data_IF_893304260940
#
_entry.id   IF_893304260940
#
_cell.length_a   1.000
_cell.length_b   1.000
_cell.length_c   1.000
_cell.angle_alpha   90.00
_cell.angle_beta   90.00
_cell.angle_gamma   90.00
#
_symmetry.space_group_name_H-M   'P 1'
#
loop_
_entity.id
_entity.type
_entity.pdbx_description
1 polymer ?
#
# COMPACT_ATOMS: atom_id res chain seq x y z
N UNK A 1 11.89 66.28 -27.16
CA UNK A 1 12.19 65.06 -25.69
C UNK A 1 10.63 64.41 -25.25
N UNK A 2 9.95 64.38 -25.95
CA UNK A 2 8.64 63.28 -25.41
C UNK A 2 8.60 62.57 -25.84
N UNK A 3 9.38 62.28 -27.28
CA UNK A 3 8.91 60.86 -27.81
C UNK A 3 9.90 59.96 -26.89
N UNK A 4 11.23 60.08 -26.30
CA UNK A 4 12.34 59.13 -25.95
C UNK A 4 11.55 59.18 -24.40
N UNK A 5 11.22 59.72 -23.49
CA UNK A 5 10.08 59.22 -22.89
C UNK A 5 9.15 58.09 -22.62
N UNK A 6 8.30 57.75 -24.05
CA UNK A 6 7.33 57.09 -23.69
C UNK A 6 7.98 55.61 -24.46
N UNK A 7 9.17 55.88 -24.82
CA UNK A 7 9.32 54.44 -25.77
C UNK A 7 10.71 53.72 -24.35
N UNK A 8 10.49 54.20 -23.12
CA UNK A 8 11.29 54.06 -21.88
C UNK A 8 10.03 53.46 -21.22
N UNK A 9 9.18 54.10 -20.99
CA UNK A 9 8.18 53.67 -20.00
C UNK A 9 7.26 52.38 -20.85
N UNK A 10 7.06 52.15 -22.01
CA UNK A 10 7.29 50.85 -23.32
C UNK A 10 7.92 49.54 -22.66
N UNK A 11 9.07 50.01 -22.57
CA UNK A 11 10.65 48.86 -22.07
C UNK A 11 10.50 48.63 -20.91
N UNK A 12 10.36 49.49 -19.76
CA UNK A 12 9.95 48.79 -18.44
C UNK A 12 8.80 47.99 -18.02
N UNK A 13 7.33 48.42 -19.15
CA UNK A 13 6.55 47.95 -19.01
C UNK A 13 6.23 45.76 -19.98
N UNK A 14 7.40 46.24 -20.59
CA UNK A 14 7.32 44.78 -21.36
C UNK A 14 8.68 44.06 -20.46
N UNK A 15 9.15 44.35 -19.83
CA UNK A 15 10.36 43.92 -19.01
C UNK A 15 9.66 43.53 -17.45
N UNK A 16 8.97 44.27 -16.99
CA UNK A 16 8.04 43.82 -16.08
C UNK A 16 7.09 42.56 -15.95
N UNK A 17 6.57 42.62 -17.28
CA UNK A 17 5.66 42.13 -17.87
C UNK A 17 6.21 40.50 -17.90
N UNK A 18 7.61 40.70 -18.55
CA UNK A 18 8.50 39.23 -18.78
C UNK A 18 8.51 38.72 -17.53
N UNK A 19 8.92 39.49 -16.95
CA UNK A 19 9.66 39.19 -15.21
C UNK A 19 8.50 38.70 -14.34
N UNK A 20 7.21 38.91 -14.76
CA UNK A 20 5.78 38.51 -14.19
C UNK A 20 5.85 37.17 -14.40
N UNK A 21 5.62 37.10 -15.67
CA UNK A 21 5.77 35.54 -16.40
C UNK A 21 6.44 34.51 -16.40
N UNK A 22 7.97 35.23 -15.89
CA UNK A 22 8.88 34.45 -15.14
C UNK A 22 8.80 33.99 -13.67
N UNK A 23 7.95 34.15 -13.15
CA UNK A 23 7.57 34.42 -11.61
C UNK A 23 6.68 33.85 -11.50
N UNK A 24 5.60 33.60 -12.23
CA UNK A 24 4.50 32.83 -12.27
C UNK A 24 4.59 30.86 -12.77
N UNK A 25 5.75 30.98 -13.36
CA UNK A 25 5.76 29.49 -13.99
C UNK A 25 6.22 28.72 -13.25
N UNK A 26 6.80 28.96 -12.13
CA UNK A 26 6.76 27.20 -11.01
C UNK A 26 5.18 27.13 -11.02
N UNK A 27 5.25 25.89 -11.15
CA UNK A 27 3.79 25.51 -10.81
C UNK A 27 4.16 24.83 -9.41
N UNK A 28 3.49 25.26 -8.48
CA UNK A 28 3.97 24.19 -7.30
C UNK A 28 3.09 22.90 -7.49
N UNK A 29 3.35 22.12 -7.60
CA UNK A 29 3.28 20.84 -7.34
C UNK A 29 3.31 19.80 -5.94
N UNK A 30 2.12 20.12 -5.21
CA UNK A 30 2.52 19.65 -4.19
C UNK A 30 2.56 18.08 -3.49
N UNK A 31 2.55 17.10 -4.71
CA UNK A 31 2.87 15.84 -4.64
C UNK A 31 3.72 15.27 -5.16
N UNK A 32 4.86 14.53 -4.79
CA UNK A 32 5.64 13.93 -5.24
C UNK A 32 4.94 12.03 -5.16
N UNK A 33 5.57 12.03 -6.22
CA UNK A 33 5.04 10.36 -6.91
C UNK A 33 6.35 9.21 -6.10
N UNK A 34 6.40 8.66 -5.41
CA UNK A 34 7.04 8.06 -4.84
C UNK A 34 6.95 6.38 -5.15
N UNK A 35 6.08 6.20 -5.88
CA UNK A 35 6.21 4.82 -7.50
C UNK A 35 5.64 3.74 -6.44
N UNK A 36 6.19 2.84 -6.44
CA UNK A 36 5.58 1.31 -5.82
C UNK A 36 4.63 0.64 -6.21
N UNK A 37 4.55 -0.45 -5.44
CA UNK A 37 3.05 -1.32 -6.13
C UNK A 37 2.74 -2.14 -4.89
N UNK A 38 1.61 -1.98 -4.43
CA UNK A 38 0.64 -2.93 -3.39
C UNK A 38 -0.08 -3.83 -4.27
N UNK A 39 0.01 -4.82 -3.08
CA UNK A 39 -1.49 -6.18 -4.12
C UNK A 39 -2.25 -6.88 -2.72
N UNK A 40 -3.30 -7.36 -2.55
CA UNK A 40 -3.57 -8.23 -1.94
C UNK A 40 -4.85 -9.27 -2.37
N UNK A 41 -5.08 -10.02 -1.80
CA UNK A 41 -5.93 -11.11 -2.21
C UNK A 41 -6.28 -11.89 -1.16
N UNK A 42 -7.72 -12.20 -1.70
CA UNK A 42 -8.39 -12.87 -0.57
C UNK A 42 -9.10 -14.10 -0.26
N UNK A 43 -8.34 -15.32 0.25
CA UNK A 43 -8.75 -16.27 0.87
C UNK A 43 -10.08 -16.86 1.02
N UNK A 44 -10.51 -18.00 1.25
CA UNK A 44 -11.53 -19.25 1.49
C UNK A 44 -11.12 -19.10 3.41
N UNK A 45 -9.68 -19.21 3.60
CA UNK A 45 -9.09 -19.30 5.16
C UNK A 45 -7.92 -18.43 4.99
N UNK A 46 -7.55 -17.60 3.99
CA UNK A 46 -6.32 -16.44 4.01
C UNK A 46 -6.79 -15.55 3.34
N UNK A 47 -5.44 -14.56 4.05
CA UNK A 47 -5.32 -13.31 3.33
C UNK A 47 -4.20 -12.68 3.35
N UNK A 48 -3.96 -12.45 1.95
CA UNK A 48 -2.12 -11.98 1.60
C UNK A 48 -2.31 -10.51 1.10
N UNK A 49 -1.09 -9.86 1.68
CA UNK A 49 -0.93 -8.51 1.24
C UNK A 49 0.55 -8.44 1.09
N UNK A 50 0.85 -7.93 -0.41
CA UNK A 50 1.85 -7.45 -1.08
C UNK A 50 2.53 -6.45 -1.23
N UNK A 51 3.79 -6.08 -1.08
CA UNK A 51 4.33 -4.79 -1.63
C UNK A 51 5.56 -5.03 -2.07
N UNK A 52 6.30 -4.14 -2.60
CA UNK A 52 7.23 -3.86 -3.69
C UNK A 52 8.15 -2.53 -2.01
N UNK A 53 9.52 -2.60 -2.19
CA UNK A 53 10.18 -1.91 -1.06
C UNK A 53 10.59 -0.28 -1.81
N UNK A 54 11.00 -0.45 -3.12
CA UNK A 54 11.49 0.33 -4.48
C UNK A 54 10.95 2.00 -4.04
N UNK A 55 11.58 2.78 -3.65
CA UNK A 55 11.01 4.13 -3.63
C UNK A 55 11.65 4.88 -4.88
N UNK A 56 11.14 5.53 -5.45
CA UNK A 56 11.55 6.43 -6.75
C UNK A 56 11.02 8.22 -6.55
N UNK A 57 12.22 9.03 -6.77
CA UNK A 57 12.50 10.63 -6.49
C UNK A 57 11.36 10.83 -7.90
N UNK A 58 11.59 12.44 -7.91
CA UNK A 58 11.08 13.30 -9.03
C UNK A 58 11.93 12.65 -10.13
N UNK A 59 11.41 12.22 -11.56
CA UNK A 59 12.18 12.29 -13.08
C UNK A 59 12.36 11.15 -12.58
N UNK A 60 11.69 10.02 -12.04
CA UNK A 60 11.83 8.86 -11.71
C UNK A 60 13.51 8.16 -11.01
N UNK A 61 13.75 9.05 -10.79
CA UNK A 61 15.17 8.50 -10.23
C UNK A 61 14.86 7.57 -8.80
N UNK A 62 15.45 6.63 -8.95
CA UNK A 62 15.71 5.59 -7.47
C UNK A 62 16.50 6.40 -6.46
N UNK A 63 15.43 6.53 -5.43
CA UNK A 63 16.06 7.13 -4.09
C UNK A 63 16.86 5.75 -3.46
N UNK A 64 17.47 6.69 -2.81
CA UNK A 64 18.78 5.80 -2.38
C UNK A 64 18.67 4.87 -1.26
N UNK A 65 19.27 3.98 -0.87
CA UNK A 65 19.74 2.67 -0.61
C UNK A 65 18.99 2.37 0.96
N UNK A 66 18.46 3.00 1.70
CA UNK A 66 17.77 3.03 3.13
C UNK A 66 15.99 3.23 2.68
N UNK A 67 15.91 3.54 2.09
CA UNK A 67 14.35 3.73 1.70
C UNK A 67 13.87 1.77 0.91
N UNK A 68 14.81 1.52 0.43
CA UNK A 68 14.67 -0.30 -0.01
C UNK A 68 14.20 -1.09 1.35
N UNK A 69 14.79 -0.89 2.54
CA UNK A 69 14.56 -1.00 3.69
C UNK A 69 12.97 -0.97 4.39
N UNK A 70 12.10 -0.56 3.66
CA UNK A 70 10.97 0.78 4.05
C UNK A 70 9.82 -0.31 3.54
N UNK A 71 8.83 -0.99 4.48
CA UNK A 71 8.05 -1.95 3.88
C UNK A 71 6.98 -0.83 3.59
N UNK A 72 5.81 -0.65 2.84
CA UNK A 72 4.26 -0.02 2.27
C UNK A 72 3.49 -0.83 3.67
N UNK A 73 3.52 -1.40 3.76
CA UNK A 73 2.63 -2.24 4.80
C UNK A 73 2.82 -1.49 5.94
N UNK A 74 1.74 -1.74 6.77
CA UNK A 74 1.60 -1.43 8.19
C UNK A 74 0.24 -1.83 8.77
N UNK A 75 0.58 -1.61 10.05
CA UNK A 75 -0.62 -2.67 10.83
C UNK A 75 -1.76 -1.43 11.35
N UNK A 76 -2.77 -1.19 12.07
CA UNK A 76 -3.13 -0.36 13.09
C UNK A 76 -3.26 -0.60 14.13
N UNK A 77 -3.24 -1.95 14.72
CA UNK A 77 -3.24 -2.48 16.36
C UNK A 77 -1.80 -2.96 16.16
N UNK A 78 -0.90 -3.11 15.55
CA UNK A 78 0.58 -4.17 15.56
C UNK A 78 1.63 -3.00 14.92
N UNK A 79 2.24 -2.32 15.85
CA UNK A 79 3.54 -1.62 16.03
C UNK A 79 4.65 -3.03 15.47
N UNK A 80 4.56 -3.95 16.34
CA UNK A 80 5.55 -5.04 16.64
C UNK A 80 6.11 -5.69 15.35
N UNK A 81 5.00 -6.08 14.85
CA UNK A 81 5.13 -6.50 13.58
C UNK A 81 5.64 -5.75 12.08
N UNK A 82 5.49 -4.60 12.29
CA UNK A 82 6.10 -3.64 11.43
C UNK A 82 7.62 -3.87 11.53
N UNK A 83 8.32 -4.04 12.75
CA UNK A 83 9.60 -3.95 13.52
C UNK A 83 10.35 -5.29 13.15
N UNK A 84 9.62 -6.25 13.08
CA UNK A 84 9.77 -7.42 12.60
C UNK A 84 9.99 -7.87 11.41
N UNK A 85 9.30 -7.32 10.44
CA UNK A 85 9.22 -7.13 9.06
C UNK A 85 10.40 -6.45 8.51
N UNK A 86 10.26 -5.13 9.22
CA UNK A 86 12.01 -4.51 8.58
C UNK A 86 12.92 -4.96 9.06
N UNK A 87 13.13 -5.83 10.22
CA UNK A 87 14.40 -6.52 10.72
C UNK A 87 14.50 -7.79 9.79
N UNK A 88 13.66 -8.00 8.97
CA UNK A 88 13.46 -9.40 8.44
C UNK A 88 14.23 -9.00 6.84
N UNK A 89 13.84 -7.83 6.78
CA UNK A 89 14.31 -6.66 5.25
C UNK A 89 15.66 -7.04 5.77
N UNK A 90 16.33 -6.13 6.26
CA UNK A 90 17.40 -6.21 6.65
C UNK A 90 18.35 -7.01 7.05
N UNK A 91 17.89 -8.11 7.44
CA UNK A 91 18.58 -9.48 7.54
C UNK A 91 18.74 -10.43 6.51
N UNK A 92 18.22 -9.89 5.13
CA UNK A 92 17.92 -10.89 4.15
C UNK A 92 18.99 -10.56 2.79
N UNK A 93 20.04 -11.17 2.83
CA UNK A 93 21.03 -11.37 1.80
C UNK A 93 19.98 -10.82 0.38
N UNK A 94 20.56 -9.89 0.21
CA UNK A 94 20.18 -9.71 -2.10
C UNK A 94 20.68 -11.32 -2.60
N UNK A 95 21.37 -11.54 -2.31
CA UNK A 95 21.57 -13.16 -3.17
C UNK A 95 20.78 -14.01 -2.19
N UNK A 96 19.63 -14.18 -1.90
CA UNK A 96 19.08 -15.00 -1.30
C UNK A 96 17.40 -15.06 -1.94
N UNK A 97 17.15 -16.12 -3.16
CA UNK A 97 16.31 -16.51 -4.35
C UNK A 97 14.74 -16.06 -3.31
N UNK A 98 14.66 -16.98 -2.37
CA UNK A 98 13.65 -16.36 -1.05
C UNK A 98 13.57 -17.20 0.23
N UNK A 99 13.22 -15.89 1.35
CA UNK A 99 13.08 -16.07 2.57
C UNK A 99 12.01 -16.18 3.26
N UNK A 100 11.46 -17.18 3.81
CA UNK A 100 9.96 -17.32 4.82
C UNK A 100 10.52 -17.00 5.92
N UNK A 101 9.54 -16.41 6.78
CA UNK A 101 10.03 -16.22 8.43
C UNK A 101 8.91 -16.69 8.91
N UNK A 102 8.64 -17.71 10.01
CA UNK A 102 7.26 -17.96 10.42
C UNK A 102 7.81 -16.90 11.52
N UNK A 103 6.23 -16.30 11.69
CA UNK A 103 6.35 -15.38 12.77
C UNK A 103 5.44 -16.38 13.89
N UNK A 104 6.46 -17.01 14.94
CA UNK A 104 5.99 -18.05 15.57
C UNK A 104 4.50 -17.77 16.64
N UNK A 105 4.19 -16.55 16.56
CA UNK A 105 3.32 -16.46 17.64
C UNK A 105 2.01 -16.75 16.74
N UNK A 106 1.77 -18.08 17.21
CA UNK A 106 0.08 -18.49 16.76
C UNK A 106 -1.11 -17.97 17.77
N UNK A 107 -1.58 -17.02 17.32
CA UNK A 107 -2.20 -15.98 18.11
C UNK A 107 -3.66 -16.56 17.65
N UNK A 108 -4.41 -16.32 19.14
CA UNK A 108 -5.50 -16.20 18.60
C UNK A 108 -6.28 -15.03 17.59
N UNK A 109 -7.31 -15.66 16.62
CA UNK A 109 -7.87 -14.90 15.82
C UNK A 109 -8.23 -13.57 15.68
N UNK A 110 -8.93 -13.22 17.74
CA UNK A 110 -8.92 -11.67 17.85
C UNK A 110 -7.73 -10.94 18.01
N UNK A 111 -6.37 -11.68 17.40
CA UNK A 111 -5.05 -11.05 17.27
C UNK A 111 -5.01 -10.83 16.18
N UNK A 112 -5.05 -11.43 15.01
CA UNK A 112 -5.10 -11.53 14.02
C UNK A 112 -4.87 -9.93 12.96
N UNK A 113 -3.70 -9.77 12.63
CA UNK A 113 -3.50 -8.00 12.01
C UNK A 113 -4.09 -7.79 10.92
N UNK A 114 -4.59 -6.43 10.93
CA UNK A 114 -5.14 -5.87 9.96
C UNK A 114 -4.51 -5.04 9.60
N UNK A 115 -3.99 -5.58 7.58
CA UNK A 115 -2.93 -5.03 7.26
C UNK A 115 -3.41 -3.88 6.11
N UNK A 116 -2.56 -2.68 5.97
CA UNK A 116 -2.92 -2.10 5.33
C UNK A 116 -1.94 -1.43 4.37
N UNK A 117 -1.83 -1.65 3.09
CA UNK A 117 -0.31 -1.40 2.22
C UNK A 117 -1.31 -0.03 1.48
N UNK A 118 0.18 0.60 1.12
CA UNK A 118 0.12 2.63 0.65
C UNK A 118 1.01 2.72 -0.06
N UNK A 119 0.46 3.28 -1.43
CA UNK A 119 1.21 3.68 -2.54
C UNK A 119 1.16 5.83 -2.94
N UNK A 120 1.77 5.47 -3.53
CA UNK A 120 1.48 6.80 -3.82
C UNK A 120 2.42 7.91 -3.63
N UNK A 121 2.51 9.32 -3.11
CA UNK A 121 3.57 10.11 -1.73
C UNK A 121 3.81 9.33 -0.49
N UNK A 122 4.94 9.01 -0.56
CA UNK A 122 5.40 8.62 0.56
C UNK A 122 5.27 8.93 2.22
N UNK A 123 4.71 10.58 1.81
CA UNK A 123 4.87 11.76 2.75
C UNK A 123 3.12 11.77 3.63
N UNK A 124 2.54 11.75 2.05
CA UNK A 124 0.77 11.57 2.35
C UNK A 124 0.88 10.13 3.14
N UNK A 125 1.20 8.95 2.65
CA UNK A 125 1.13 7.93 3.23
C UNK A 125 1.48 7.52 4.58
N UNK A 126 3.00 8.21 5.07
CA UNK A 126 2.96 8.10 6.10
C UNK A 126 2.26 9.37 7.57
N UNK A 127 1.95 10.23 6.75
CA UNK A 127 0.95 10.82 7.96
C UNK A 127 -0.47 10.02 8.00
N UNK A 128 -0.94 9.68 6.95
CA UNK A 128 -2.25 9.12 6.87
C UNK A 128 -2.42 7.29 7.80
N UNK A 129 -0.99 7.14 7.75
CA UNK A 129 -1.09 6.03 9.02
C UNK A 129 -0.66 6.83 10.42
N UNK A 130 -0.13 7.53 10.69
CA UNK A 130 -0.22 8.09 11.77
C UNK A 130 -1.23 8.37 12.55
N UNK A 131 -2.43 9.36 11.45
CA UNK A 131 -3.71 9.88 11.72
C UNK A 131 -4.59 8.62 12.10
N UNK A 132 -4.48 7.35 11.46
CA UNK A 132 -5.52 6.45 11.45
C UNK A 132 -5.33 5.46 12.76
N UNK A 133 -3.72 5.11 12.82
CA UNK A 133 -3.13 4.81 14.78
C UNK A 133 -3.79 5.62 15.31
N UNK A 134 -3.63 6.92 15.67
CA UNK A 134 -3.80 8.02 16.57
C UNK A 134 -5.37 7.49 16.55
N UNK A 135 -6.36 7.72 15.72
CA UNK A 135 -7.76 7.58 15.80
C UNK A 135 -8.04 5.96 16.32
N UNK A 136 -7.64 5.47 16.13
CA UNK A 136 -7.49 3.48 16.26
C UNK A 136 -7.33 3.74 17.93
N UNK A 137 -6.11 4.09 18.44
CA UNK A 137 -5.97 4.10 19.85
C UNK A 137 -6.91 4.97 20.42
N UNK A 138 -7.14 6.27 20.30
CA UNK A 138 -8.07 6.93 21.04
C UNK A 138 -9.32 6.43 20.93
N UNK A 139 -10.26 5.32 20.21
CA UNK A 139 -11.40 5.30 20.18
C UNK A 139 -10.69 3.66 20.95
N UNK A 140 -9.91 2.86 20.72
CA UNK A 140 -9.72 1.40 21.62
C UNK A 140 -9.46 2.10 23.36
N UNK A 141 -8.70 3.23 23.20
CA UNK A 141 -8.79 4.28 24.87
C UNK A 141 -10.04 4.16 25.38
N UNK A 142 -10.84 4.99 24.94
CA UNK A 142 -12.16 5.47 25.15
C UNK A 142 -13.28 3.94 25.23
N UNK A 143 -12.64 2.36 25.32
CA UNK A 143 -13.04 2.06 24.94
C UNK A 143 -14.68 1.16 23.78
N UNK A 144 -14.31 2.02 22.75
CA UNK A 144 -15.45 1.78 21.54
C UNK A 144 -14.72 0.89 20.40
N UNK A 145 -13.53 0.64 21.09
CA UNK A 145 -13.51 -0.63 19.74
C UNK A 145 -12.82 -1.63 20.97
N UNK A 146 -13.74 -3.16 20.95
CA UNK A 146 -12.82 -4.10 21.92
C UNK A 146 -11.95 -4.87 20.99
N UNK A 147 -12.75 -4.75 19.71
CA UNK A 147 -11.54 -6.03 18.68
C UNK A 147 -11.61 -4.74 17.10
N UNK A 148 -10.65 -5.30 16.72
CA UNK A 148 -10.64 -4.70 15.14
C UNK A 148 -10.93 -5.82 14.33
N UNK A 149 -11.25 -5.40 13.17
CA UNK A 149 -12.02 -6.58 12.42
C UNK A 149 -11.62 -5.44 10.36
N UNK A 150 -11.45 -6.37 9.52
CA UNK A 150 -11.63 -5.65 8.06
C UNK A 150 -12.30 -4.50 7.98
N UNK A 151 -13.85 -4.98 7.97
CA UNK A 151 -14.87 -4.23 7.77
C UNK A 151 -14.62 -2.59 8.87
N UNK A 152 -14.25 -3.04 9.97
CA UNK A 152 -14.28 -1.61 10.75
C UNK A 152 -13.07 -0.29 10.39
N UNK A 153 -12.08 -1.00 9.98
CA UNK A 153 -11.14 -0.48 9.51
C UNK A 153 -11.19 -0.23 8.17
N UNK A 154 -11.52 -0.99 7.10
CA UNK A 154 -12.38 -0.14 5.75
C UNK A 154 -12.70 0.93 6.36
N UNK A 155 -13.75 1.13 7.21
CA UNK A 155 -14.82 2.05 7.49
C UNK A 155 -14.17 3.53 7.60
N UNK A 156 -12.98 3.24 8.84
CA UNK A 156 -12.45 4.30 9.51
C UNK A 156 -11.37 4.99 8.51
N UNK A 157 -10.66 3.99 7.59
CA UNK A 157 -10.06 4.32 6.51
C UNK A 157 -10.64 5.29 5.63
N UNK A 158 -12.23 4.94 4.98
CA UNK A 158 -12.15 6.13 4.21
C UNK A 158 -13.07 6.90 5.03
N UNK A 159 -13.29 7.16 6.19
CA UNK A 159 -13.93 7.82 6.48
C UNK A 159 -12.84 9.03 6.69
N UNK A 160 -11.33 8.75 6.91
CA UNK A 160 -10.28 9.38 7.19
C UNK A 160 -9.96 10.14 5.98
N UNK A 161 -9.82 9.26 4.60
CA UNK A 161 -9.61 9.77 3.42
C UNK A 161 -10.48 11.13 3.06
N UNK A 162 -12.10 10.62 3.11
CA UNK A 162 -13.28 11.20 2.82
C UNK A 162 -12.72 13.18 3.77
N UNK A 163 -12.39 12.86 4.58
CA UNK A 163 -12.67 14.10 5.57
C UNK A 163 -11.30 15.16 5.05
N UNK A 164 -10.55 14.61 3.86
CA UNK A 164 -9.58 15.47 3.06
C UNK A 164 -9.70 16.07 1.62
N UNK A 165 -10.89 15.06 1.38
CA UNK A 165 -11.18 15.50 -0.26
C UNK A 165 -11.01 16.68 -0.72
N UNK A 166 -11.18 18.05 0.16
CA UNK A 166 -10.81 18.83 -0.79
C UNK A 166 -9.54 19.54 -0.71
N UNK A 167 -8.65 18.54 -0.34
CA UNK A 167 -6.74 18.67 -0.63
C UNK A 167 -6.57 17.20 0.04
N UNK A 168 -6.68 15.84 -0.82
CA UNK A 168 -7.14 14.49 -0.36
C UNK A 168 -4.99 14.18 -0.35
N UNK A 169 -4.61 13.09 0.40
CA UNK A 169 -3.74 12.83 0.63
C UNK A 169 -3.40 11.62 -1.06
N UNK A 170 -2.35 11.97 -1.07
CA UNK A 170 -2.19 10.81 -2.81
C UNK A 170 -1.70 9.79 -2.40
N UNK A 171 -2.26 8.86 -1.88
CA UNK A 171 -2.17 7.77 -1.02
C UNK A 171 -3.17 6.61 -1.68
N UNK A 172 -2.99 5.76 -2.21
CA UNK A 172 -3.76 4.93 -2.52
C UNK A 172 -3.64 3.64 -2.02
N UNK A 173 -4.64 3.35 -0.83
CA UNK A 173 -4.87 2.48 0.11
C UNK A 173 -5.55 0.75 -0.82
N UNK A 174 -5.11 -0.44 -0.06
CA UNK A 174 -5.48 -1.57 0.25
C UNK A 174 -5.34 -2.22 1.73
N UNK A 175 -6.54 -2.22 2.03
CA UNK A 175 -6.81 -3.17 2.96
C UNK A 175 -7.03 -4.90 3.10
N UNK A 176 -6.09 -5.21 3.68
CA UNK A 176 -6.10 -6.88 3.89
C UNK A 176 -6.35 -7.51 5.47
N UNK A 177 -6.93 -8.58 5.72
CA UNK A 177 -7.27 -9.15 6.61
C UNK A 177 -8.44 -10.06 6.88
N UNK A 178 -8.15 -11.34 7.92
CA UNK A 178 -9.46 -11.87 8.37
C UNK A 178 -10.56 -11.93 8.73
N UNK A 179 -11.64 -12.00 8.65
CA UNK A 179 -12.71 -12.11 9.19
C UNK A 179 -13.08 -12.80 9.63
N UNK A 180 -13.56 -12.71 11.11
CA UNK A 180 -14.60 -14.35 11.95
C UNK A 180 -16.11 -14.33 11.85
N UNK A 181 -16.80 -12.92 11.06
CA UNK A 181 -17.85 -12.42 10.74
C UNK A 181 -19.35 -13.76 10.72
N UNK A 182 -18.86 -14.93 9.84
CA UNK A 182 -19.77 -15.82 9.76
C UNK A 182 -20.35 -16.71 11.29
N UNK A 183 -21.31 -16.31 11.85
CA UNK A 183 -21.69 -16.69 13.07
C UNK A 183 -22.46 -17.58 12.67
N UNK A 184 -22.80 -18.59 12.12
CA UNK A 184 -23.56 -19.56 11.60
C UNK A 184 -22.82 -20.51 11.78
N UNK A 185 -21.31 -21.13 11.07
CA UNK A 185 -20.80 -21.70 11.00
C UNK A 185 -19.00 -21.90 10.80
N UNK A 186 -18.92 -21.00 11.81
CA UNK A 186 -17.39 -20.87 12.36
C UNK A 186 -16.16 -20.79 10.89
N UNK A 187 -16.81 -20.92 9.62
CA UNK A 187 -15.97 -20.35 8.69
C UNK A 187 -15.53 -18.83 8.64
N UNK A 188 -13.94 -18.79 8.55
CA UNK A 188 -13.42 -17.26 8.29
C UNK A 188 -13.30 -17.04 7.55
N UNK A 189 -12.99 -15.78 6.92
CA UNK A 189 -12.36 -15.96 5.13
C UNK A 189 -11.76 -14.49 5.38
N UNK A 190 -10.61 -13.94 4.24
CA UNK A 190 -9.86 -13.00 3.81
C UNK A 190 -10.92 -12.43 3.29
N UNK A 191 -10.82 -11.24 4.05
CA UNK A 191 -11.37 -9.89 3.19
C UNK A 191 -10.33 -8.94 2.48
N UNK A 192 -10.76 -8.64 1.36
CA UNK A 192 -9.68 -7.19 0.80
C UNK A 192 -10.15 -5.85 0.18
N UNK A 193 -9.92 -5.10 0.82
CA UNK A 193 -10.53 -3.97 0.13
C UNK A 193 -9.77 -2.95 -0.53
N UNK A 194 -10.08 -2.13 -1.68
CA UNK A 194 -9.23 -1.18 -2.20
C UNK A 194 -9.73 0.17 -2.48
N UNK A 195 -9.28 1.04 -2.20
CA UNK A 195 -9.59 2.61 -2.38
C UNK A 195 -8.81 3.33 -3.06
N UNK A 196 -9.46 4.42 -3.71
CA UNK A 196 -9.21 5.59 -4.34
C UNK A 196 -8.87 6.57 -3.59
N UNK A 197 -8.32 7.71 -4.03
CA UNK A 197 -7.33 8.83 -3.19
C UNK A 197 -8.56 9.57 -1.80
N UNK A 198 -9.81 9.44 -2.45
CA UNK A 198 -11.02 10.39 -1.88
C UNK A 198 -11.81 9.53 -0.37
N UNK A 199 -11.36 8.14 -0.24
CA UNK A 199 -12.05 7.46 0.44
C UNK A 199 -13.12 6.23 -0.12
N UNK A 200 -13.39 6.74 -1.75
CA UNK A 200 -14.49 5.63 -1.93
C UNK A 200 -13.85 4.13 -2.48
N UNK A 201 -14.58 3.23 -1.51
CA UNK A 201 -13.61 1.75 -1.33
C UNK A 201 -14.51 0.52 -1.89
N UNK A 202 -14.40 -0.79 -2.69
CA UNK A 202 -14.90 -1.49 -2.58
C UNK A 202 -14.27 -2.92 -2.16
N UNK A 203 -15.20 -3.65 -1.91
CA UNK A 203 -14.96 -5.58 -1.48
C UNK A 203 -14.10 -6.06 -3.12
N UNK A 204 -12.98 -6.55 -2.80
CA UNK A 204 -12.87 -7.65 -3.95
C UNK A 204 -12.09 -8.96 -3.43
N UNK A 205 -11.78 -9.53 -4.52
CA UNK A 205 -11.07 -10.73 -4.19
C UNK A 205 -9.79 -10.50 -3.96
N UNK A 206 -9.14 -9.73 -5.04
CA UNK A 206 -8.02 -9.55 -5.81
C UNK A 206 -7.63 -8.05 -6.01
N UNK A 207 -6.88 -7.56 -5.61
CA UNK A 207 -6.30 -5.47 -5.98
C UNK A 207 -4.90 -5.30 -5.73
N UNK A 208 -4.78 -4.71 -6.61
CA UNK A 208 -3.71 -3.96 -6.92
C UNK A 208 -3.49 -2.84 -7.28
N UNK A 209 -2.61 -1.44 -6.20
CA UNK A 209 -2.23 -0.29 -6.09
C UNK A 209 -0.73 0.08 -6.35
N UNK A 210 -0.95 1.70 -7.28
CA UNK A 210 0.47 1.80 -7.40
C UNK A 210 0.79 2.15 -8.91
N UNK A 211 2.26 2.67 -9.08
CA UNK A 211 2.48 2.40 -10.44
C UNK A 211 2.44 1.40 -11.30
N UNK A 212 2.20 0.05 -10.51
CA UNK A 212 2.89 -0.88 -11.41
C UNK A 212 1.32 -1.76 -11.69
N UNK A 213 0.76 -0.92 -11.27
CA UNK A 213 -1.29 -1.60 -11.24
C UNK A 213 -1.59 -1.74 -12.60
N UNK A 214 -1.55 -1.27 -13.41
CA UNK A 214 -1.90 -1.53 -15.23
C UNK A 214 -1.00 -2.61 -15.45
N UNK A 215 0.19 -3.20 -15.04
CA UNK A 215 1.01 -4.16 -15.88
C UNK A 215 0.56 -5.51 -14.60
N UNK A 216 0.32 -5.16 -13.33
CA UNK A 216 0.26 -6.42 -12.28
C UNK A 216 -1.72 -6.80 -12.29
N UNK A 217 -2.17 -5.66 -12.40
CA UNK A 217 -3.91 -6.28 -12.22
C UNK A 217 -4.48 -7.00 -13.43
N UNK A 218 -4.27 -6.91 -14.62
CA UNK A 218 -4.57 -8.21 -15.18
C UNK A 218 -4.05 -9.59 -15.57
N UNK A 219 -2.55 -8.92 -15.10
CA UNK A 219 -1.47 -10.79 -14.48
C UNK A 219 -2.91 -11.29 -13.51
N UNK A 220 -2.72 -10.74 -12.22
CA UNK A 220 -3.54 -11.02 -11.43
C UNK A 220 -4.72 -11.56 -11.35
N UNK A 221 -5.55 -11.09 -12.35
CA UNK A 221 -6.94 -11.13 -12.85
C UNK A 221 -6.89 -12.44 -13.33
N UNK A 222 -6.18 -13.08 -14.50
CA UNK A 222 -6.30 -13.81 -15.05
C UNK A 222 -5.64 -15.27 -14.40
N UNK A 223 -4.83 -14.88 -13.67
CA UNK A 223 -3.78 -16.08 -12.68
C UNK A 223 -4.95 -16.44 -11.58
N UNK A 224 -5.88 -15.68 -10.66
CA UNK A 224 -6.76 -16.20 -10.00
C UNK A 224 -8.18 -15.67 -10.98
N UNK A 225 -8.25 -16.59 -11.65
CA UNK A 225 -9.77 -16.90 -12.46
C UNK A 225 -11.09 -17.28 -11.55
N UNK A 226 -11.77 -16.10 -11.60
CA UNK A 226 -12.68 -15.57 -10.74
C UNK A 226 -13.54 -16.83 -10.86
N UNK A 227 -13.67 -17.70 -9.80
CA UNK A 227 -14.24 -18.61 -8.88
C UNK A 227 -15.34 -18.06 -8.69
N UNK A 228 -16.69 -18.43 -8.10
CA UNK A 228 -17.99 -18.10 -8.28
C UNK A 228 -18.35 -17.02 -7.51
N UNK A 229 -17.32 -17.25 -6.52
CA UNK A 229 -17.33 -15.91 -5.44
C UNK A 229 -16.91 -14.68 -5.82
N UNK A 230 -16.95 -13.62 -5.95
CA UNK A 230 -16.69 -12.23 -6.67
C UNK A 230 -15.43 -12.18 -5.22
N UNK A 231 -15.34 -12.01 -4.33
CA UNK A 231 -15.08 -11.86 -3.36
C UNK A 231 -13.76 -12.31 -2.77
N UNK A 232 -13.61 -13.63 -3.00
CA UNK A 232 -12.56 -14.51 -2.92
C UNK A 232 -11.78 -15.40 -3.91
N UNK A 233 -10.63 -15.67 -3.89
CA UNK A 233 -10.16 -16.47 -4.49
C UNK A 233 -10.30 -18.03 -4.39
N UNK A 234 -10.27 -19.12 -4.54
CA UNK A 234 -9.84 -20.66 -4.76
C UNK A 234 -8.42 -20.59 -4.99
N UNK A 235 -8.17 -21.84 -3.83
CA UNK A 235 -6.50 -22.68 -3.86
C UNK A 235 -6.23 -22.18 -2.59
N UNK A 236 -4.77 -22.37 -2.08
CA UNK A 236 -4.31 -22.42 -1.15
C UNK A 236 -3.10 -21.11 -1.05
N UNK A 237 -3.00 -20.90 0.15
CA UNK A 237 -1.65 -19.53 0.75
C UNK A 237 -1.00 -19.76 -0.29
N UNK A 238 -0.12 -20.93 -0.33
CA UNK A 238 1.12 -21.00 -0.68
C UNK A 238 1.08 -20.65 -2.55
N UNK A 239 -0.03 -21.14 -3.03
CA UNK A 239 -0.64 -21.14 -4.72
C UNK A 239 -0.56 -19.81 -4.91
N UNK A 240 -1.29 -19.12 -3.96
CA UNK A 240 -1.04 -17.45 -4.25
C UNK A 240 0.33 -16.64 -4.06
N UNK A 241 0.90 -16.96 -3.22
CA UNK A 241 2.31 -16.38 -2.88
C UNK A 241 3.50 -16.91 -4.30
N UNK A 242 3.31 -18.32 -4.92
CA UNK A 242 4.00 -18.60 -5.96
C UNK A 242 3.43 -17.63 -6.80
N UNK A 243 2.07 -17.46 -7.53
CA UNK A 243 1.74 -16.22 -8.24
C UNK A 243 1.92 -14.97 -8.01
N UNK A 244 2.30 -14.08 -6.90
CA UNK A 244 2.65 -13.00 -6.62
C UNK A 244 3.83 -12.82 -7.40
N UNK A 245 4.74 -13.68 -6.99
CA UNK A 245 6.06 -13.96 -7.12
C UNK A 245 6.67 -13.88 -8.59
N UNK A 246 5.97 -14.50 -9.03
CA UNK A 246 6.13 -14.67 -10.60
C UNK A 246 5.35 -13.44 -11.47
N UNK A 247 4.45 -12.81 -10.54
CA UNK A 247 3.69 -11.86 -11.28
C UNK A 247 4.30 -10.46 -11.32
N UNK A 248 4.91 -10.01 -9.45
CA UNK A 248 5.68 -9.02 -9.38
C UNK A 248 7.58 -9.02 -9.85
N UNK A 249 7.51 -10.36 -10.06
CA UNK A 249 9.15 -10.22 -11.05
C UNK A 249 8.92 -9.59 -12.30
N UNK A 250 7.76 -10.07 -13.14
CA UNK A 250 7.32 -9.65 -14.82
C UNK A 250 7.44 -8.21 -14.56
N UNK A 251 6.64 -8.23 -13.59
CA UNK A 251 5.97 -6.26 -13.43
C UNK A 251 7.98 -5.16 -13.16
N UNK A 252 8.45 -6.12 -12.41
CA UNK A 252 9.91 -5.45 -12.23
C UNK A 252 10.78 -5.20 -13.29
N UNK A 253 10.53 -5.95 -14.03
CA UNK A 253 11.43 -6.05 -15.47
C UNK A 253 11.33 -4.80 -15.93
N UNK A 254 9.54 -4.13 -15.82
CA UNK A 254 9.11 -2.95 -16.89
C UNK A 254 8.75 -1.38 -16.52
N UNK A 255 8.48 -1.87 -14.99
CA UNK A 255 8.51 -0.64 -14.31
C UNK A 255 9.37 -0.31 -13.53
N UNK A 256 9.67 0.99 -13.62
CA UNK A 256 11.05 1.33 -12.51
C UNK A 256 10.65 1.69 -11.27
N UNK A 257 9.53 2.74 -11.03
CA UNK A 257 9.16 2.42 -9.44
C UNK A 257 8.67 1.69 -8.99
N UNK A 258 9.00 -0.05 -9.31
CA UNK A 258 8.68 -1.39 -8.73
C UNK A 258 9.68 -2.20 -8.69
N UNK A 259 9.87 -2.33 -7.37
CA UNK A 259 11.58 -3.48 -7.22
C UNK A 259 12.25 -3.98 -5.87
N UNK A 260 13.78 -3.30 -6.01
CA UNK A 260 14.51 -4.10 -5.15
C UNK A 260 13.61 -5.33 -4.38
N UNK A 261 12.98 -5.16 -3.45
CA UNK A 261 12.65 -6.42 -2.42
C UNK A 261 10.70 -6.53 -2.26
N UNK A 262 10.47 -7.73 -2.52
CA UNK A 262 9.13 -8.30 -2.42
C UNK A 262 8.64 -8.63 -1.18
N UNK A 263 7.67 -8.26 -0.42
CA UNK A 263 7.66 -8.36 1.10
C UNK A 263 6.25 -8.94 0.60
N UNK A 264 5.52 -10.28 1.16
CA UNK A 264 4.38 -10.39 0.98
C UNK A 264 4.35 -10.94 2.32
N UNK A 265 3.04 -10.91 2.38
CA UNK A 265 2.71 -11.10 4.42
C UNK A 265 1.55 -11.81 4.08
N UNK A 266 1.37 -13.00 4.82
CA UNK A 266 0.17 -14.16 4.70
C UNK A 266 -0.37 -14.35 6.29
N UNK A 267 -1.97 -14.33 5.91
CA UNK A 267 -2.51 -14.62 7.19
C UNK A 267 -3.69 -15.80 6.96
N UNK A 268 -2.95 -16.85 7.19
CA UNK A 268 -4.15 -17.87 7.05
C UNK A 268 -4.44 -18.70 8.56
N UNK A 269 -5.41 -19.28 8.39
CA UNK A 269 -5.86 -20.19 9.55
C UNK A 269 -6.04 -21.35 9.40
N UNK A 270 -5.25 -21.99 10.63
CA UNK A 270 -5.59 -23.72 10.44
C UNK A 270 -6.66 -24.37 10.24
N UNK A 271 -6.81 -25.65 10.35
CA UNK A 271 -7.92 -26.48 10.28
C UNK A 271 -8.14 -26.47 11.98
N UNK A 272 -7.36 -25.94 13.17
CA UNK A 272 -7.59 -25.70 14.64
C UNK A 272 -8.20 -24.17 14.84
N UNK A 273 -8.38 -23.46 14.32
CA UNK A 273 -8.97 -22.39 14.37
C UNK A 273 -7.65 -21.34 14.43
N UNK A 274 -6.63 -21.92 14.58
CA UNK A 274 -5.33 -21.16 14.80
C UNK A 274 -5.04 -20.44 13.55
N UNK A 275 -4.57 -19.17 14.27
CA UNK A 275 -4.13 -17.99 12.91
C UNK A 275 -2.71 -18.28 13.02
N UNK A 276 -2.03 -18.78 11.82
CA UNK A 276 -0.41 -19.09 11.08
C UNK A 276 -0.15 -17.10 10.43
N UNK A 277 0.80 -16.66 10.63
CA UNK A 277 1.46 -15.82 10.00
C UNK A 277 2.88 -16.45 9.18
N UNK A 278 2.87 -15.36 8.17
CA UNK A 278 4.10 -15.45 7.11
C UNK A 278 4.80 -14.69 6.25
N UNK A 279 5.72 -14.38 6.66
CA UNK A 279 6.10 -12.96 5.46
C UNK A 279 7.62 -13.70 5.09
N UNK A 280 7.14 -13.39 3.22
CA UNK A 280 8.01 -13.95 2.87
C UNK A 280 8.59 -12.45 2.17
N UNK A 281 10.07 -12.97 1.99
CA UNK A 281 10.74 -11.62 1.59
C UNK A 281 11.62 -12.22 -0.15
N UNK A 282 11.58 -11.63 -0.76
CA UNK A 282 11.87 -12.12 -2.53
C UNK A 282 12.37 -10.81 -2.89
N UNK A 283 13.97 -11.24 -3.64
CA UNK A 283 14.93 -10.09 -4.25
C UNK A 283 14.20 -9.75 -5.62
N UNK A 284 13.46 -8.75 -6.16
CA UNK A 284 13.21 -8.16 -7.36
C UNK A 284 14.70 -7.86 -8.27
N UNK A 285 13.90 -7.05 -9.40
CA UNK A 285 15.21 -7.28 -10.29
C UNK A 285 15.95 -5.04 -9.63
N UNK A 286 16.59 -5.45 -9.57
CA UNK A 286 17.54 -3.73 -9.24
C UNK A 286 18.36 -3.29 -10.48
N UNK A 287 17.38 -1.78 -11.09
CA UNK A 287 17.89 -1.25 -11.83
C UNK A 287 18.72 -0.22 -12.22
#
# INVERSE_FOLDING_TARGET
MIQRKQNNALLFSVVALSWFQLVTSSSFEPYQLNGGLVSAVAGRNFAIIASDTRMIGEGGYVLESRNHLSSRLWSVDDDMLMVEIEDSLRSTPDSVEVREIDLEDTTSLASAPILIGSSGCSTDCCQLQRNIRADFRAASYFGHISRSNPDMVANMLSSTLYERRGFPYYAFCVVAGLDQTTKSNGNYCGKVYVYDAIGSYERVAVAATGTGRELLQPILDRMFEATSSKDQVDGTANEAVEILCKAYRSVSEREIGVGDKLVIHVSEINSNDEVSRRVFVVPLKQH
#
